data_IF_406156445137
#
_entry.id   IF_406156445137
#
_cell.length_a   1.000
_cell.length_b   1.000
_cell.length_c   1.000
_cell.angle_alpha   90.00
_cell.angle_beta   90.00
_cell.angle_gamma   90.00
#
_symmetry.space_group_name_H-M   'P 1'
#
loop_
_entity.id
_entity.type
_entity.pdbx_description
1 polymer ?
#
# COMPACT_ATOMS: atom_id res chain seq x y z
N UNK A 1 -27.89 -10.32 -24.54
CA UNK A 1 -28.23 -9.87 -23.40
C UNK A 1 -28.04 -8.02 -23.81
N UNK A 2 -28.69 -7.18 -23.36
CA UNK A 2 -28.44 -5.79 -23.53
C UNK A 2 -28.04 -5.24 -21.94
N UNK A 3 -26.52 -5.89 -22.21
CA UNK A 3 -25.41 -4.90 -20.75
C UNK A 3 -26.37 -3.63 -19.97
N UNK A 4 -26.47 -3.10 -20.80
CA UNK A 4 -27.08 -1.44 -20.66
C UNK A 4 -28.56 -1.23 -20.02
N UNK A 5 -29.20 -2.36 -20.10
CA UNK A 5 -30.47 -2.22 -19.88
C UNK A 5 -30.66 -3.16 -18.65
N UNK A 6 -29.39 -3.33 -17.91
CA UNK A 6 -30.02 -4.14 -16.64
C UNK A 6 -30.40 -3.22 -15.67
N UNK A 7 -31.22 -3.08 -14.54
CA UNK A 7 -32.01 -2.09 -13.60
C UNK A 7 -31.11 -1.76 -12.80
N UNK A 8 -29.54 -2.17 -12.57
CA UNK A 8 -28.67 -1.80 -11.55
C UNK A 8 -27.11 -1.30 -12.45
N UNK A 9 -27.42 -1.24 -13.42
CA UNK A 9 -25.75 -0.41 -14.22
C UNK A 9 -25.70 0.88 -13.31
N UNK A 10 -26.21 1.44 -13.41
CA UNK A 10 -26.11 3.13 -12.54
C UNK A 10 -25.48 3.00 -11.39
N UNK A 11 -26.01 1.74 -10.43
CA UNK A 11 -25.55 1.56 -9.32
C UNK A 11 -24.40 1.27 -9.39
N UNK A 12 -24.32 0.24 -10.15
CA UNK A 12 -22.71 -0.48 -10.21
C UNK A 12 -21.56 0.25 -10.65
N UNK A 13 -22.22 1.33 -11.83
CA UNK A 13 -20.91 2.37 -12.17
C UNK A 13 -20.49 3.34 -11.27
N UNK A 14 -21.55 3.62 -10.35
CA UNK A 14 -21.55 4.76 -8.99
C UNK A 14 -20.27 3.94 -8.14
N UNK A 15 -20.80 2.65 -7.72
CA UNK A 15 -20.09 1.77 -7.02
C UNK A 15 -18.24 1.50 -7.56
N UNK A 16 -18.62 1.78 -8.67
CA UNK A 16 -17.28 1.45 -9.35
C UNK A 16 -16.13 2.75 -9.18
N UNK A 17 -17.10 3.82 -9.23
CA UNK A 17 -16.38 5.23 -9.11
C UNK A 17 -15.85 5.25 -7.64
N UNK A 18 -17.23 5.10 -6.78
CA UNK A 18 -16.53 5.11 -5.83
C UNK A 18 -15.29 4.15 -5.17
N UNK A 19 -14.52 3.37 -5.96
CA UNK A 19 -13.38 2.33 -5.64
C UNK A 19 -12.04 3.10 -6.25
N UNK A 20 -12.30 4.10 -7.09
CA UNK A 20 -11.78 5.06 -7.98
C UNK A 20 -10.37 5.54 -6.68
N UNK A 21 -11.02 6.24 -5.57
CA UNK A 21 -9.90 7.52 -4.77
C UNK A 21 -9.12 6.18 -3.91
N UNK A 22 -9.67 4.84 -3.82
CA UNK A 22 -8.34 4.27 -2.82
C UNK A 22 -7.17 4.03 -3.76
N UNK A 23 -6.88 4.03 -4.89
CA UNK A 23 -5.63 3.69 -5.55
C UNK A 23 -5.64 5.49 -6.26
N UNK A 24 -6.35 6.15 -6.54
CA UNK A 24 -6.11 7.33 -6.93
C UNK A 24 -5.65 8.13 -5.84
N UNK A 25 -5.35 8.00 -4.72
CA UNK A 25 -4.94 8.90 -3.87
C UNK A 25 -3.38 8.53 -3.86
N UNK A 26 -3.14 7.54 -4.42
CA UNK A 26 -1.43 7.16 -4.66
C UNK A 26 -1.09 7.91 -6.00
N UNK A 27 -1.92 8.17 -7.20
CA UNK A 27 -1.48 8.85 -7.83
C UNK A 27 -1.46 10.12 -7.83
N UNK A 28 -2.90 10.33 -7.19
CA UNK A 28 -2.54 12.20 -6.82
C UNK A 28 -1.28 12.45 -5.67
N UNK A 29 -0.87 11.76 -5.19
CA UNK A 29 0.65 11.71 -4.30
C UNK A 29 1.50 11.60 -5.33
N UNK A 30 1.79 10.77 -6.10
CA UNK A 30 2.87 10.74 -6.72
C UNK A 30 2.96 11.75 -8.27
N UNK A 31 1.58 12.32 -8.61
CA UNK A 31 1.52 13.09 -10.10
C UNK A 31 1.68 14.82 -9.00
N UNK A 32 1.91 14.78 -7.25
CA UNK A 32 1.86 15.98 -7.11
C UNK A 32 0.48 16.83 -7.05
N UNK A 33 -0.02 16.38 -7.09
CA UNK A 33 -2.26 16.76 -7.26
C UNK A 33 -2.52 17.20 -5.56
N UNK A 34 -2.19 16.35 -4.99
CA UNK A 34 -2.44 16.13 -3.16
C UNK A 34 -1.96 15.74 -2.63
N UNK A 35 -1.81 15.42 -1.59
CA UNK A 35 -1.74 14.39 -0.29
C UNK A 35 -2.55 13.73 -0.19
N UNK A 36 -0.92 12.28 0.09
CA UNK A 36 -1.87 11.30 0.49
C UNK A 36 -3.11 10.95 1.38
N UNK A 37 -2.61 11.71 2.34
CA UNK A 37 -3.94 11.91 3.70
C UNK A 37 -5.10 12.76 3.26
N UNK A 38 -4.99 13.56 2.49
CA UNK A 38 -6.35 14.61 2.31
C UNK A 38 -6.96 13.72 1.27
N UNK A 39 -6.13 13.29 -0.16
CA UNK A 39 -7.60 12.57 -0.66
C UNK A 39 -8.18 11.19 -0.20
N UNK A 40 -7.35 10.69 1.03
CA UNK A 40 -7.55 9.16 1.88
C UNK A 40 -8.92 9.33 2.65
N UNK A 41 -8.59 10.82 3.46
CA UNK A 41 -9.62 11.58 4.25
C UNK A 41 -11.11 12.30 3.52
N UNK A 42 -10.57 12.89 2.11
CA UNK A 42 -11.85 13.82 2.08
C UNK A 42 -12.78 12.69 0.94
N UNK A 43 -11.92 11.86 0.19
CA UNK A 43 -12.80 11.05 -0.52
C UNK A 43 -12.96 10.12 -0.71
N UNK A 44 -11.59 9.35 -0.27
CA UNK A 44 -12.29 7.71 -0.09
C UNK A 44 -13.10 7.41 1.11
N UNK A 45 -12.63 8.10 2.47
CA UNK A 45 -12.90 7.34 3.60
C UNK A 45 -14.75 7.69 3.08
N UNK A 46 -15.44 8.98 2.67
CA UNK A 46 -16.74 9.27 2.10
C UNK A 46 -16.85 7.93 1.86
N UNK A 47 -16.40 8.05 0.42
CA UNK A 47 -16.77 6.53 -0.58
C UNK A 47 -16.38 5.20 0.07
N UNK A 48 -16.12 4.90 0.76
CA UNK A 48 -15.95 3.90 1.52
C UNK A 48 -17.48 3.53 2.54
N UNK A 49 -17.38 4.49 3.32
CA UNK A 49 -18.73 4.52 3.65
C UNK A 49 -20.04 4.55 3.03
N UNK A 50 -20.27 5.41 1.82
CA UNK A 50 -21.18 4.82 0.32
C UNK A 50 -21.25 3.34 -0.11
N UNK A 51 -20.00 2.55 -0.43
CA UNK A 51 -19.86 1.55 -0.50
C UNK A 51 -20.56 0.58 0.79
N UNK A 52 -20.13 0.69 1.78
CA UNK A 52 -20.59 0.00 2.98
C UNK A 52 -22.60 0.31 3.05
N UNK A 53 -23.18 1.52 2.74
CA UNK A 53 -23.91 1.77 2.75
C UNK A 53 -25.14 1.06 1.41
N UNK A 54 -24.68 1.52 0.68
CA UNK A 54 -25.00 0.72 -0.62
C UNK A 54 -24.96 -0.99 -0.66
N UNK A 55 -23.93 -1.35 0.22
CA UNK A 55 -23.94 -2.99 0.17
C UNK A 55 -25.07 -3.23 1.31
N UNK A 56 -25.64 -2.92 2.04
CA UNK A 56 -26.36 -2.55 3.18
C UNK A 56 -28.11 -2.43 2.45
N UNK A 57 -28.49 -1.18 1.80
CA UNK A 57 -29.60 -1.33 1.07
C UNK A 57 -29.80 -2.32 0.04
N UNK A 58 -28.62 -2.74 -1.00
CA UNK A 58 -28.99 -3.74 -1.75
C UNK A 58 -28.96 -4.82 -1.31
N UNK A 59 -28.84 -5.31 -0.14
CA UNK A 59 -28.70 -6.81 0.48
C UNK A 59 -30.13 -6.66 1.68
N UNK A 60 -30.86 -5.46 1.53
CA UNK A 60 -32.46 -5.16 2.41
C UNK A 60 -33.70 -5.38 1.16
N UNK A 61 -33.10 -4.94 -0.24
CA UNK A 61 -33.47 -4.63 -1.04
C UNK A 61 -33.83 -5.55 -2.21
N UNK A 62 -33.34 -6.86 -1.97
CA UNK A 62 -33.05 -7.97 -2.82
C UNK A 62 -32.72 -7.14 -4.15
N UNK A 63 -31.37 -6.29 -3.80
CA UNK A 63 -31.01 -6.52 -5.62
C UNK A 63 -29.31 -7.37 -4.99
N UNK A 64 -29.49 -8.56 -5.52
CA UNK A 64 -28.81 -9.74 -4.84
C UNK A 64 -27.28 -9.81 -6.04
N UNK A 65 -27.66 -8.68 -7.06
CA UNK A 65 -26.83 -8.34 -7.90
C UNK A 65 -25.48 -7.64 -7.08
N UNK A 66 -25.90 -6.39 -6.87
CA UNK A 66 -25.29 -5.71 -6.70
C UNK A 66 -24.58 -5.89 -5.43
N UNK A 67 -25.23 -6.59 -4.11
CA UNK A 67 -25.28 -6.61 -2.87
C UNK A 67 -23.98 -7.86 -3.14
N UNK A 68 -24.41 -9.50 -4.29
CA UNK A 68 -23.06 -10.28 -4.10
C UNK A 68 -22.02 -9.64 -4.69
N UNK A 69 -22.01 -8.83 -5.67
CA UNK A 69 -20.99 -7.87 -6.30
C UNK A 69 -19.85 -7.30 -5.06
N UNK A 70 -20.43 -6.42 -4.65
CA UNK A 70 -19.72 -6.17 -3.50
C UNK A 70 -19.20 -7.18 -2.86
N UNK A 71 -19.76 -7.91 -2.14
CA UNK A 71 -19.78 -9.25 -1.29
C UNK A 71 -18.31 -9.87 -1.89
N UNK A 72 -18.77 -10.40 -3.17
CA UNK A 72 -17.53 -11.31 -3.43
C UNK A 72 -16.42 -10.69 -4.01
N UNK A 73 -16.68 -9.13 -4.56
CA UNK A 73 -15.53 -8.48 -4.76
C UNK A 73 -14.39 -7.86 -3.86
N UNK A 74 -14.87 -8.01 -2.17
CA UNK A 74 -14.35 -7.71 -1.10
C UNK A 74 -13.54 -8.45 -0.60
N UNK A 75 -14.21 -9.59 -0.55
CA UNK A 75 -13.51 -11.07 -0.70
C UNK A 75 -12.74 -11.62 -1.54
N UNK A 76 -12.57 -11.39 -2.79
CA UNK A 76 -11.90 -12.03 -3.76
C UNK A 76 -10.56 -10.42 -3.69
N UNK A 77 -10.77 -9.50 -3.70
CA UNK A 77 -9.82 -8.78 -2.92
C UNK A 77 -8.91 -8.81 -1.84
N UNK A 78 -9.88 -9.26 -0.60
CA UNK A 78 -9.09 -9.15 0.12
C UNK A 78 -7.66 -10.52 0.32
N UNK A 79 -8.20 -11.59 -0.19
CA UNK A 79 -7.86 -12.97 -0.76
C UNK A 79 -6.57 -12.87 -1.77
N UNK A 80 -6.96 -11.65 -2.59
CA UNK A 80 -6.02 -11.62 -3.91
C UNK A 80 -4.80 -10.99 -3.21
N UNK A 81 -5.10 -9.91 -2.33
CA UNK A 81 -3.63 -9.06 -1.62
C UNK A 81 -2.83 -10.12 -0.78
N UNK A 82 -3.73 -10.81 0.19
CA UNK A 82 -2.98 -11.94 0.54
C UNK A 82 -2.00 -13.23 -0.13
N UNK A 83 -2.50 -13.17 -1.51
CA UNK A 83 -1.96 -14.05 -2.38
C UNK A 83 -0.62 -13.30 -2.98
N UNK A 84 -1.06 -11.69 -3.19
CA UNK A 84 0.01 -11.01 -3.66
C UNK A 84 1.06 -11.20 -2.50
N UNK A 85 0.95 -10.78 -1.25
CA UNK A 85 1.83 -10.30 -0.46
C UNK A 85 2.68 -11.94 -0.27
N UNK A 86 1.94 -12.95 -0.12
CA UNK A 86 2.33 -14.48 0.53
C UNK A 86 3.28 -14.49 -1.04
N UNK A 87 2.94 -14.23 -2.51
CA UNK A 87 4.01 -14.82 -3.37
C UNK A 87 5.11 -13.59 -3.13
N UNK A 88 5.18 -12.58 -2.54
CA UNK A 88 6.49 -11.65 -2.52
C UNK A 88 7.57 -12.08 -1.10
N UNK A 89 7.10 -12.72 -0.47
CA UNK A 89 7.78 -13.69 0.94
C UNK A 89 9.13 -13.80 0.46
N UNK A 90 9.46 -14.70 -0.18
CA UNK A 90 10.43 -15.33 -0.95
C UNK A 90 11.44 -14.47 -0.98
N UNK A 91 11.17 -13.35 -2.31
CA UNK A 91 12.02 -12.52 -2.33
C UNK A 91 12.44 -11.47 -0.96
N UNK A 92 11.08 -11.55 -0.24
CA UNK A 92 11.64 -10.58 0.93
C UNK A 92 12.33 -11.32 2.13
N UNK A 93 12.66 -12.73 2.05
CA UNK A 93 13.45 -13.49 2.54
C UNK A 93 15.00 -13.59 1.68
N UNK A 94 14.89 -12.99 0.24
CA UNK A 94 16.09 -13.11 0.04
C UNK A 94 16.54 -11.57 0.16
N UNK A 95 16.34 -10.70 0.81
CA UNK A 95 16.58 -9.57 1.35
C UNK A 95 16.18 -8.48 0.29
N UNK A 96 15.64 -8.77 -0.71
CA UNK A 96 14.76 -7.65 -1.26
C UNK A 96 13.50 -6.69 -0.65
N UNK A 97 13.55 -5.19 -0.57
CA UNK A 97 12.85 -4.48 0.19
C UNK A 97 11.42 -4.79 -0.58
N UNK A 98 10.63 -5.79 -0.98
CA UNK A 98 9.67 -5.80 -1.95
C UNK A 98 8.09 -4.74 -1.13
N UNK A 99 8.34 -5.25 0.49
CA UNK A 99 6.82 -4.57 0.58
C UNK A 99 7.53 -2.69 1.16
N UNK A 100 8.95 -2.03 0.72
CA UNK A 100 8.67 -0.76 0.94
C UNK A 100 7.64 -0.01 1.17
N UNK A 101 7.08 -0.10 -0.48
CA UNK A 101 6.10 1.03 -0.81
C UNK A 101 4.72 0.96 -0.16
N UNK A 102 4.15 -0.09 0.72
CA UNK A 102 3.51 -0.53 1.97
C UNK A 102 3.54 0.11 3.12
N UNK A 103 5.00 0.58 3.51
CA UNK A 103 5.34 1.36 4.78
C UNK A 103 5.36 2.91 4.33
N UNK A 104 5.68 3.07 3.00
CA UNK A 104 5.73 4.87 2.87
C UNK A 104 4.32 5.63 2.40
N UNK A 105 3.19 4.47 2.20
CA UNK A 105 1.84 4.60 2.23
C UNK A 105 1.34 5.56 3.86
N UNK A 106 2.23 4.24 4.52
CA UNK A 106 1.64 4.57 5.81
C UNK A 106 2.07 6.01 6.87
N UNK A 107 3.24 6.64 5.98
CA UNK A 107 4.14 7.44 6.14
C UNK A 107 3.22 8.62 6.01
N UNK A 108 3.04 8.23 4.75
CA UNK A 108 2.47 9.85 4.26
C UNK A 108 1.09 9.96 4.15
N UNK A 109 0.82 8.88 4.56
CA UNK A 109 -1.20 8.84 5.19
C UNK A 109 -1.09 9.31 6.57
N UNK A 110 -0.05 8.99 7.69
CA UNK A 110 -0.27 9.99 8.62
C UNK A 110 0.76 11.26 9.08
N UNK A 111 1.18 11.80 7.83
CA UNK A 111 2.04 12.96 7.41
C UNK A 111 3.17 12.87 8.16
N UNK A 112 3.96 11.97 8.30
CA UNK A 112 4.96 11.59 9.46
C UNK A 112 6.48 11.50 9.60
N UNK A 113 6.61 12.32 9.98
CA UNK A 113 8.72 12.73 9.55
C UNK A 113 9.13 11.67 10.11
N UNK A 114 8.95 10.51 10.68
CA UNK A 114 9.51 8.96 10.82
C UNK A 114 8.44 8.00 10.80
N UNK A 115 8.92 6.95 10.59
CA UNK A 115 7.98 5.42 10.26
C UNK A 115 7.84 5.21 12.21
N UNK A 116 6.62 4.29 12.65
CA UNK A 116 6.33 3.88 13.94
C UNK A 116 5.34 2.68 13.41
N UNK A 117 5.24 1.81 14.66
CA UNK A 117 4.13 0.78 14.27
C UNK A 117 2.97 1.25 13.53
N UNK A 118 2.19 2.47 14.31
CA UNK A 118 0.96 3.24 13.61
C UNK A 118 1.26 3.17 12.15
N UNK A 119 2.53 4.11 12.13
CA UNK A 119 2.29 4.21 10.32
C UNK A 119 2.55 3.15 9.68
N UNK A 120 3.11 1.78 10.20
CA UNK A 120 3.02 0.85 8.94
C UNK A 120 1.88 -0.11 8.91
N UNK A 121 0.88 -0.11 10.75
CA UNK A 121 -0.27 -0.54 10.36
C UNK A 121 -1.18 0.12 9.28
N UNK A 122 -0.56 1.45 9.37
CA UNK A 122 -2.06 2.60 8.48
C UNK A 122 -1.56 2.08 7.00
N UNK A 123 -0.34 1.92 6.68
CA UNK A 123 0.72 2.06 5.34
C UNK A 123 0.03 0.41 4.77
N UNK A 124 -0.36 -0.65 5.68
CA UNK A 124 -0.99 -2.07 5.43
C UNK A 124 -2.83 -2.01 5.21
N UNK A 125 -3.16 -1.30 6.21
CA UNK A 125 -4.72 -0.67 5.95
C UNK A 125 -5.04 -0.05 4.45
N UNK A 126 -4.31 0.71 4.16
CA UNK A 126 -4.40 1.05 2.88
C UNK A 126 -4.32 0.19 1.85
N UNK A 127 -3.00 -0.72 1.85
CA UNK A 127 -2.80 -1.74 0.69
C UNK A 127 -3.72 -2.55 0.59
N UNK A 128 -4.50 -3.13 1.62
CA UNK A 128 -5.38 -4.03 1.32
C UNK A 128 -6.63 -3.01 1.50
N UNK A 129 -6.95 -2.15 1.74
CA UNK A 129 -7.56 -1.21 1.40
C UNK A 129 -7.89 -1.55 -0.23
N UNK A 130 -7.13 -1.15 -1.00
CA UNK A 130 -6.64 -0.98 -2.53
C UNK A 130 -7.33 -1.75 -3.09
N UNK A 131 -6.34 -3.15 -2.75
CA UNK A 131 -6.96 -4.53 -3.02
C UNK A 131 -8.54 -5.09 -3.16
N UNK A 132 -8.87 -4.47 -1.81
CA UNK A 132 -10.50 -4.75 -1.62
C UNK A 132 -11.33 -3.91 -2.95
N UNK A 133 -11.19 -2.56 -2.64
CA UNK A 133 -12.05 -1.98 -3.71
C UNK A 133 -11.28 -2.46 -5.00
N UNK A 134 -10.06 -2.89 -5.79
CA UNK A 134 -10.01 -3.29 -6.68
C UNK A 134 -10.37 -4.49 -7.41
N UNK A 135 -10.96 -5.41 -5.99
CA UNK A 135 -11.68 -6.22 -6.68
C UNK A 135 -13.14 -6.46 -6.75
N UNK A 136 -13.48 -4.97 -5.73
CA UNK A 136 -14.86 -4.50 -5.70
C UNK A 136 -15.17 -4.54 -7.58
N UNK A 137 -14.36 -3.43 -7.68
CA UNK A 137 -14.04 -2.93 -9.36
C UNK A 137 -14.59 -3.99 -10.38
N UNK A 138 -13.92 -5.13 -10.36
CA UNK A 138 -13.92 -6.34 -11.09
C UNK A 138 -14.86 -7.14 -11.05
N UNK A 139 -15.78 -7.38 -9.80
CA UNK A 139 -16.93 -8.32 -9.38
C UNK A 139 -17.49 -7.40 -9.92
N UNK A 140 -18.04 -6.47 -10.06
CA UNK A 140 -19.60 -5.26 -10.27
C UNK A 140 -19.10 -5.54 -12.03
N UNK A 141 -18.72 -6.19 -12.59
CA UNK A 141 -18.90 -5.99 -13.99
C UNK A 141 -18.17 -7.42 -14.87
N UNK A 142 -17.48 -8.50 -13.54
CA UNK A 142 -16.87 -9.65 -13.95
C UNK A 142 -18.20 -10.68 -13.48
N UNK A 143 -19.37 -10.98 -13.46
CA UNK A 143 -19.96 -11.80 -13.03
C UNK A 143 -19.84 -13.03 -13.77
N UNK A 144 -19.30 -14.86 -12.74
CA UNK A 144 -19.02 -15.95 -13.67
C UNK A 144 -18.06 -15.66 -14.77
N UNK A 145 -17.44 -14.70 -15.30
CA UNK A 145 -16.67 -14.53 -16.47
C UNK A 145 -15.58 -15.62 -15.68
N UNK A 146 -15.49 -16.24 -16.82
CA UNK A 146 -13.64 -17.15 -16.28
C UNK A 146 -12.96 -16.35 -15.78
N UNK A 147 -12.25 -17.21 -14.56
CA UNK A 147 -11.35 -16.57 -13.66
C UNK A 147 -9.77 -16.31 -14.24
N UNK A 148 -9.47 -16.66 -15.39
CA UNK A 148 -8.49 -15.86 -16.09
C UNK A 148 -8.53 -14.82 -16.44
N UNK A 149 -10.01 -14.10 -16.86
CA UNK A 149 -9.97 -12.32 -17.14
C UNK A 149 -9.71 -11.52 -15.68
N UNK A 150 -9.47 -11.81 -14.52
CA UNK A 150 -8.98 -11.26 -13.42
C UNK A 150 -7.15 -10.92 -13.80
N UNK A 151 -6.50 -11.74 -14.56
CA UNK A 151 -5.60 -11.57 -14.83
C UNK A 151 -5.25 -10.65 -15.54
N UNK A 152 -5.68 -10.36 -16.86
CA UNK A 152 -5.27 -8.77 -17.35
C UNK A 152 -5.72 -7.30 -16.83
N UNK A 153 -6.62 -7.99 -16.04
CA UNK A 153 -7.45 -6.64 -15.48
C UNK A 153 -5.98 -6.66 -14.00
N UNK A 154 -5.90 -7.66 -13.23
CA UNK A 154 -4.43 -7.20 -12.37
C UNK A 154 -3.39 -6.52 -12.94
N UNK A 155 -2.92 -7.16 -14.41
CA UNK A 155 -1.38 -6.62 -14.99
C UNK A 155 -1.95 -5.39 -15.27
N UNK A 156 -3.13 -4.67 -15.85
CA UNK A 156 -3.69 -3.65 -16.20
C UNK A 156 -3.52 -2.56 -14.93
N UNK A 157 -3.91 -2.98 -13.28
CA UNK A 157 -3.24 -2.12 -12.50
C UNK A 157 -1.83 -1.74 -11.80
N UNK A 158 -1.17 -2.72 -12.46
CA UNK A 158 0.06 -2.56 -12.32
C UNK A 158 0.56 -1.75 -13.57
N UNK A 159 0.05 -2.01 -14.99
CA UNK A 159 0.64 -0.88 -15.25
C UNK A 159 0.26 0.37 -15.37
N UNK A 160 -0.82 0.43 -15.18
CA UNK A 160 -0.54 2.13 -14.66
C UNK A 160 -0.14 2.69 -13.82
N UNK A 161 0.26 1.66 -12.49
CA UNK A 161 1.54 2.43 -11.34
C UNK A 161 2.61 2.26 -12.43
N UNK A 162 3.47 1.24 -12.91
CA UNK A 162 4.07 1.49 -13.66
C UNK A 162 4.62 3.09 -14.49
N UNK A 163 3.38 3.09 -15.26
CA UNK A 163 3.33 4.50 -16.18
C UNK A 163 3.19 5.52 -15.91
N UNK A 164 3.09 5.33 -14.25
CA UNK A 164 2.96 6.85 -13.88
C UNK A 164 4.07 7.15 -13.01
N UNK A 165 4.45 8.43 -12.53
CA UNK A 165 5.58 8.83 -11.51
C UNK A 165 6.46 7.78 -10.66
N UNK A 166 5.07 7.11 -10.04
CA UNK A 166 5.30 5.76 -9.02
C UNK A 166 6.70 5.08 -9.48
N UNK A 167 6.80 4.73 -10.98
CA UNK A 167 7.76 3.86 -11.20
C UNK A 167 9.33 4.36 -10.82
N UNK A 168 9.27 5.53 -10.94
CA UNK A 168 10.64 6.48 -11.01
C UNK A 168 10.87 6.76 -9.82
N UNK A 169 10.25 7.23 -8.59
CA UNK A 169 10.13 7.19 -7.14
C UNK A 169 10.80 5.80 -6.57
N UNK A 170 9.74 5.08 -6.90
CA UNK A 170 10.67 3.28 -5.97
C UNK A 170 11.51 2.23 -6.66
N UNK A 171 11.96 3.28 -7.92
CA UNK A 171 13.47 3.03 -8.56
C UNK A 171 12.92 1.97 -9.17
N UNK A 172 11.89 1.75 -9.98
CA UNK A 172 11.02 0.38 -10.91
C UNK A 172 12.14 1.29 -12.28
N UNK A 173 12.18 1.92 -12.26
CA UNK A 173 12.45 2.19 -14.09
C UNK A 173 13.93 1.70 -13.75
N UNK A 174 14.03 0.48 -15.45
CA UNK A 174 15.94 -0.06 -15.46
C UNK A 174 15.93 -0.94 -14.19
N UNK A 175 14.64 -1.31 -13.05
CA UNK A 175 14.83 -2.60 -12.32
C UNK A 175 14.02 -3.48 -12.66
N UNK A 176 14.75 -4.18 -13.68
CA UNK A 176 13.19 -5.97 -14.16
C UNK A 176 12.83 -6.67 -13.24
N UNK A 177 13.80 -6.94 -12.18
CA UNK A 177 13.66 -8.01 -11.21
C UNK A 177 12.85 -7.39 -10.41
N UNK A 178 12.62 -5.82 -9.69
CA UNK A 178 11.75 -5.40 -8.61
C UNK A 178 10.32 -5.67 -9.81
N UNK A 179 10.49 -5.04 -10.93
CA UNK A 179 8.91 -4.73 -11.84
C UNK A 179 8.47 -6.32 -12.34
N UNK A 180 8.94 -7.67 -12.87
CA UNK A 180 9.00 -8.63 -12.81
C UNK A 180 8.35 -9.53 -11.31
N UNK A 181 8.75 -9.11 -10.18
CA UNK A 181 8.00 -9.59 -8.73
C UNK A 181 7.01 -8.85 -8.66
N UNK A 182 6.89 -7.46 -8.86
CA UNK A 182 5.66 -6.32 -8.73
C UNK A 182 4.29 -7.25 -9.88
N UNK A 183 4.54 -7.44 -11.35
CA UNK A 183 3.29 -8.23 -12.07
C UNK A 183 3.48 -9.66 -11.46
N UNK A 184 4.86 -10.64 -11.33
CA UNK A 184 3.88 -11.68 -10.56
C UNK A 184 3.49 -11.32 -9.22
N UNK A 185 3.01 -10.82 -8.58
CA UNK A 185 1.83 -10.22 -6.92
C UNK A 185 0.71 -9.87 -7.93
N UNK A 186 0.74 -9.40 -8.98
CA UNK A 186 -0.47 -8.91 -9.56
C UNK A 186 -1.12 -10.18 -10.30
N UNK A 187 -0.58 -11.21 -10.84
CA UNK A 187 -0.89 -12.48 -11.57
C UNK A 187 -1.28 -13.20 -9.87
N UNK A 188 -1.04 -13.51 -8.71
CA UNK A 188 -0.72 -14.07 -7.69
C UNK A 188 -2.51 -13.41 -7.38
N UNK A 189 -2.67 -12.39 -7.07
CA UNK A 189 -3.72 -11.01 -7.08
C UNK A 189 -4.85 -11.67 -7.38
N UNK A 190 -4.86 -11.85 -9.04
CA UNK A 190 -5.89 -12.10 -9.73
C UNK A 190 -6.55 -13.83 -9.52
N UNK A 191 -5.28 -14.43 -8.76
CA UNK A 191 -6.10 -15.65 -9.40
C UNK A 191 -7.44 -16.14 -8.52
N UNK A 192 -7.19 -15.68 -6.69
CA UNK A 192 -8.30 -15.86 -6.04
C UNK A 192 -9.62 -15.10 -6.31
N UNK A 193 -9.71 -13.75 -6.92
CA UNK A 193 -10.28 -13.26 -6.95
C UNK A 193 -10.81 -13.49 -8.23
N UNK A 194 -10.23 -14.19 -9.09
CA UNK A 194 -11.00 -14.51 -10.65
C UNK A 194 -11.36 -15.58 -10.07
N UNK A 195 -11.28 -16.60 -9.17
CA UNK A 195 -11.72 -18.00 -9.03
C UNK A 195 -13.33 -17.55 -8.37
N UNK A 196 -13.36 -16.79 -6.87
CA UNK A 196 -14.28 -16.44 -6.22
C UNK A 196 -15.42 -15.52 -7.44
N UNK A 197 -15.17 -14.80 -7.89
CA UNK A 197 -15.89 -14.19 -9.54
C UNK A 197 -16.36 -15.49 -10.45
N UNK A 198 -15.66 -15.95 -10.65
CA UNK A 198 -16.54 -16.98 -11.98
C UNK A 198 -16.88 -18.12 -11.11
N UNK A 199 -16.78 -18.56 -9.71
CA UNK A 199 -17.23 -18.96 -9.30
C UNK A 199 -18.67 -18.58 -7.89
N UNK A 200 -19.43 -17.81 -9.12
CA UNK A 200 -20.41 -16.61 -7.86
C UNK A 200 -21.39 -17.23 -7.17
N UNK A 201 -22.14 -17.92 -7.51
CA UNK A 201 -23.17 -18.68 -6.90
C UNK A 201 -22.56 -19.74 -6.04
N UNK A 202 -21.94 -20.56 -5.83
CA UNK A 202 -21.29 -21.32 -4.73
C UNK A 202 -20.42 -20.18 -4.28
N UNK A 203 -19.96 -19.33 -4.34
CA UNK A 203 -19.05 -18.56 -3.21
C UNK A 203 -20.05 -17.99 -2.25
N UNK A 204 -21.11 -17.07 -2.93
CA UNK A 204 -22.31 -16.82 -2.15
C UNK A 204 -23.10 -17.65 -1.36
N UNK A 205 -23.21 -19.19 -2.26
CA UNK A 205 -23.64 -20.20 -1.01
C UNK A 205 -23.10 -20.96 0.27
N UNK A 206 -21.42 -20.66 -0.30
CA UNK A 206 -20.78 -20.83 1.17
C UNK A 206 -20.53 -19.88 2.03
N UNK A 207 -20.70 -18.69 1.69
CA UNK A 207 -20.77 -17.27 2.54
C UNK A 207 -21.95 -17.55 3.36
N UNK A 208 -23.34 -17.55 2.78
CA UNK A 208 -24.03 -17.74 3.10
C UNK A 208 -24.67 -18.61 4.33
N UNK A 209 -23.93 -19.84 4.48
CA UNK A 209 -23.50 -21.42 5.06
C UNK A 209 -22.66 -20.48 5.97
N UNK A 210 -22.02 -19.23 6.48
CA UNK A 210 -21.38 -18.68 7.87
C UNK A 210 -22.01 -18.23 8.85
N UNK A 211 -21.32 -17.98 9.77
CA UNK A 211 -21.73 -17.13 10.89
C UNK A 211 -22.26 -15.97 10.56
N UNK A 212 -23.32 -14.77 11.30
CA UNK A 212 -24.22 -14.17 10.92
C UNK A 212 -23.48 -13.36 10.44
N UNK A 213 -21.86 -12.68 11.29
CA UNK A 213 -21.64 -11.70 11.46
C UNK A 213 -20.21 -11.87 10.11
N UNK A 214 -19.75 -13.16 9.44
CA UNK A 214 -19.12 -13.48 8.35
C UNK A 214 -19.93 -13.04 7.21
N UNK A 215 -21.30 -13.05 7.63
CA UNK A 215 -22.37 -12.72 6.28
C UNK A 215 -22.07 -11.33 6.18
N UNK A 216 -22.93 -10.65 6.77
CA UNK A 216 -23.76 -9.55 6.92
C UNK A 216 -22.36 -8.15 8.16
N UNK A 217 -21.23 -8.44 8.74
CA UNK A 217 -20.59 -7.68 9.77
C UNK A 217 -19.57 -7.44 8.60
N UNK A 218 -18.83 -7.95 7.67
CA UNK A 218 -17.28 -8.09 7.04
C UNK A 218 -16.77 -6.63 6.83
N UNK A 219 -18.26 -6.06 6.22
CA UNK A 219 -17.48 -4.36 5.39
C UNK A 219 -17.27 -3.44 6.25
N UNK A 220 -18.36 -4.04 7.61
CA UNK A 220 -18.82 -2.80 8.72
C UNK A 220 -17.32 -2.92 9.27
N UNK A 221 -16.91 -4.45 10.09
CA UNK A 221 -15.63 -4.81 10.58
C UNK A 221 -14.57 -4.23 9.70
N UNK A 222 -14.58 -4.39 8.34
CA UNK A 222 -13.39 -4.49 7.70
C UNK A 222 -13.04 -2.50 7.54
N UNK A 223 -14.37 -1.82 7.39
CA UNK A 223 -13.97 -0.57 7.38
C UNK A 223 -13.70 0.55 9.28
N UNK A 224 -14.39 -0.35 10.14
CA UNK A 224 -13.91 -0.06 11.53
C UNK A 224 -12.20 -0.44 11.68
N UNK A 225 -11.78 -1.58 11.00
CA UNK A 225 -10.74 -1.71 11.50
C UNK A 225 -10.13 -1.09 11.08
N UNK A 226 -10.16 -0.36 9.53
CA UNK A 226 -9.08 0.57 8.01
C UNK A 226 -9.92 2.36 9.84
N UNK A 227 -10.45 2.64 10.18
CA UNK A 227 -11.09 3.72 10.94
C UNK A 227 -10.14 3.54 12.21
N UNK A 228 -10.27 2.20 12.84
CA UNK A 228 -9.26 2.62 14.19
C UNK A 228 -7.63 2.37 14.41
N UNK A 229 -7.52 1.79 12.79
CA UNK A 229 -5.91 2.01 13.16
C UNK A 229 -5.63 3.56 12.18
N UNK A 230 -6.23 3.82 11.56
CA UNK A 230 -6.37 5.23 10.90
C UNK A 230 -6.85 6.64 11.56
N UNK A 231 -7.24 6.04 12.63
CA UNK A 231 -7.56 7.49 13.96
C UNK A 231 -6.92 6.56 15.30
N UNK A 232 -5.95 5.92 15.64
CA UNK A 232 -5.75 5.18 16.61
C UNK A 232 -4.28 6.70 16.76
N UNK A 233 -4.32 6.96 18.46
CA UNK A 233 -3.33 7.60 18.68
C UNK A 233 -2.38 7.94 17.99
N UNK A 234 -1.57 8.86 17.79
CA UNK A 234 -0.01 8.40 17.41
C UNK A 234 0.86 8.29 17.94
N UNK A 235 0.97 8.22 19.43
CA UNK A 235 1.46 8.15 20.81
C UNK A 235 2.17 6.78 20.77
N UNK A 236 1.04 5.75 20.70
CA UNK A 236 1.86 4.64 20.74
C UNK A 236 2.59 3.80 19.60
N UNK A 237 3.97 3.35 20.06
CA UNK A 237 4.90 2.77 19.41
C UNK A 237 5.56 3.71 18.51
N UNK A 238 6.12 4.91 19.00
CA UNK A 238 7.22 5.46 18.79
C UNK A 238 8.40 4.94 19.72
N UNK A 239 10.08 4.54 19.02
CA UNK A 239 10.78 4.15 19.79
C UNK A 239 11.60 5.30 20.51
N UNK A 240 11.29 5.76 21.65
CA UNK A 240 11.36 7.04 22.25
C UNK A 240 12.77 7.52 21.97
N UNK A 241 13.84 7.01 21.28
CA UNK A 241 14.94 7.38 20.77
C UNK A 241 15.07 7.91 19.21
N UNK A 242 14.20 7.52 18.37
CA UNK A 242 14.10 7.51 17.40
C UNK A 242 13.62 9.38 17.24
N UNK A 243 14.50 10.02 16.66
CA UNK A 243 14.10 11.69 16.59
C UNK A 243 13.99 12.19 14.97
N UNK A 244 13.11 13.09 14.64
CA UNK A 244 12.79 13.34 13.25
C UNK A 244 14.17 14.01 12.61
N UNK A 245 14.49 13.59 11.19
CA UNK A 245 15.97 14.53 10.75
C UNK A 245 16.74 13.46 11.30
N UNK A 246 17.00 12.43 11.34
CA UNK A 246 17.69 11.57 12.48
C UNK A 246 17.59 10.07 11.80
N UNK A 247 18.66 9.33 11.89
CA UNK A 247 19.29 8.03 11.69
C UNK A 247 20.26 7.60 12.67
N UNK A 248 19.63 6.80 13.73
CA UNK A 248 20.01 6.20 14.73
C UNK A 248 21.22 4.46 14.50
N UNK A 249 22.66 4.62 14.18
CA UNK A 249 23.19 2.88 14.16
C UNK A 249 22.69 2.64 15.14
N UNK A 250 22.23 0.89 14.96
CA UNK A 250 21.89 0.42 16.32
C UNK A 250 22.02 -1.21 15.52
N UNK A 251 22.84 -1.83 15.91
CA UNK A 251 23.68 -3.14 15.42
C UNK A 251 24.34 -2.68 13.95
N UNK A 252 23.25 -3.74 13.09
CA UNK A 252 23.33 -3.63 12.18
C UNK A 252 22.27 -2.98 11.21
N UNK A 253 21.47 -2.02 12.21
CA UNK A 253 20.24 -1.43 11.17
C UNK A 253 19.92 0.08 11.47
N UNK A 254 19.68 0.71 10.65
CA UNK A 254 19.36 2.05 10.89
C UNK A 254 17.55 2.61 11.84
N UNK A 255 17.90 3.28 12.59
CA UNK A 255 16.32 3.54 13.46
C UNK A 255 15.99 5.27 13.48
N UNK A 256 14.91 5.40 12.95
CA UNK A 256 13.80 4.76 12.75
C UNK A 256 14.70 4.43 10.90
N UNK A 257 13.24 2.87 10.66
CA UNK A 257 13.68 2.72 9.30
C UNK A 257 13.16 3.82 8.40
N UNK A 258 12.31 4.71 8.38
CA UNK A 258 12.25 5.84 7.72
C UNK A 258 11.85 6.97 8.06
N UNK A 259 12.87 7.66 7.72
CA UNK A 259 12.86 9.30 7.55
C UNK A 259 12.54 10.09 6.79
N UNK A 260 11.32 11.30 7.35
CA UNK A 260 11.07 12.10 6.10
C UNK A 260 11.41 13.36 6.66
N UNK A 261 12.26 14.06 5.61
CA UNK A 261 12.82 15.12 5.29
C UNK A 261 12.51 16.32 4.10
N UNK A 262 12.80 17.55 4.03
CA UNK A 262 12.68 18.50 3.13
C UNK A 262 14.01 18.25 2.39
N UNK A 263 13.53 18.57 0.95
CA UNK A 263 15.35 18.94 -0.12
C UNK A 263 15.68 20.33 0.67
N UNK A 264 17.20 20.05 1.37
CA UNK A 264 18.31 20.57 1.59
C UNK A 264 17.83 20.39 3.51
N UNK A 265 17.33 20.11 3.97
CA UNK A 265 17.19 19.39 5.45
C UNK A 265 18.18 18.78 5.65
N UNK A 266 19.40 19.03 7.04
CA UNK A 266 20.12 18.64 7.01
C UNK A 266 19.61 16.97 7.99
N UNK A 267 20.12 16.11 7.56
CA UNK A 267 20.12 14.58 8.31
C UNK A 267 20.89 14.17 8.97
N UNK A 268 21.26 13.40 10.43
CA UNK A 268 21.63 13.35 11.37
C UNK A 268 21.97 11.64 11.40
N UNK A 269 23.30 11.60 11.16
CA UNK A 269 23.67 10.00 11.52
C UNK A 269 24.31 10.09 12.53
N UNK A 270 23.82 9.29 13.69
CA UNK A 270 24.28 8.65 14.65
C UNK A 270 24.72 7.27 14.94
N UNK A 271 25.88 7.18 15.57
CA UNK A 271 26.43 5.57 16.00
C UNK A 271 26.87 6.04 16.92
N UNK A 272 25.92 5.44 18.27
CA UNK A 272 25.73 4.73 19.49
C UNK A 272 26.51 3.79 19.96
N UNK A 273 26.46 3.16 18.91
CA UNK A 273 27.39 1.64 19.43
C UNK A 273 29.10 1.79 19.34
N UNK A 274 29.38 0.60 20.16
CA UNK A 274 30.98 0.46 20.86
C UNK A 274 31.52 -0.01 19.54
N UNK A 275 30.90 -0.06 18.39
CA UNK A 275 31.75 -0.48 16.60
C UNK A 275 31.51 0.46 15.57
N UNK A 276 32.85 0.73 14.88
CA UNK A 276 32.25 1.44 13.83
C UNK A 276 31.26 0.89 12.86
N UNK A 277 30.33 1.61 11.65
CA UNK A 277 29.97 1.48 11.03
C UNK A 277 30.18 2.56 9.80
N UNK A 278 29.79 1.91 8.65
CA UNK A 278 29.82 2.55 7.52
C UNK A 278 28.60 2.95 6.94
N UNK A 279 28.11 4.17 6.55
CA UNK A 279 26.23 4.33 5.91
C UNK A 279 26.72 4.62 4.28
N UNK A 280 26.25 3.96 3.66
CA UNK A 280 26.45 4.00 2.40
C UNK A 280 25.09 4.56 1.95
N UNK A 281 24.74 5.18 0.75
CA UNK A 281 23.92 5.40 -0.21
C UNK A 281 24.10 5.50 -1.68
N UNK A 282 23.83 4.25 -1.82
CA UNK A 282 24.11 4.42 -3.61
C UNK A 282 23.50 5.37 -4.66
N UNK A 283 22.36 5.58 -4.67
CA UNK A 283 21.60 6.49 -5.01
C UNK A 283 22.76 8.01 -4.91
N UNK A 284 23.28 8.04 -4.04
CA UNK A 284 24.22 9.51 -4.36
C UNK A 284 25.66 9.36 -4.62
N UNK A 285 25.98 8.15 -4.89
CA UNK A 285 27.53 7.92 -4.76
C UNK A 285 28.15 7.96 -3.31
N UNK A 286 27.28 8.02 -2.10
CA UNK A 286 28.05 8.57 -0.67
C UNK A 286 28.14 7.53 -0.12
N UNK A 287 29.20 7.84 0.81
CA UNK A 287 29.43 6.71 2.05
C UNK A 287 30.60 7.82 3.33
N UNK A 288 30.11 7.22 3.99
CA UNK A 288 30.44 8.22 5.69
C UNK A 288 30.49 7.07 6.56
N UNK A 289 32.24 7.12 7.25
CA UNK A 289 32.43 6.34 7.96
C UNK A 289 32.20 6.75 9.32
N UNK A 290 31.72 6.41 10.42
CA UNK A 290 31.37 6.71 11.58
C UNK A 290 31.67 5.57 12.89
N UNK A 291 32.26 6.58 13.28
CA UNK A 291 33.19 6.09 14.35
C UNK A 291 32.23 5.83 15.65
N UNK A 292 32.54 4.85 16.90
CA UNK A 292 31.89 5.00 18.20
C UNK A 292 31.75 5.67 18.84
N UNK A 293 30.41 6.20 19.11
CA UNK A 293 30.11 7.85 19.97
C UNK A 293 30.03 8.56 18.87
N UNK A 294 30.34 8.81 18.01
CA UNK A 294 30.56 9.65 16.50
C UNK A 294 28.86 10.13 16.14
N UNK A 295 28.58 11.65 15.74
CA UNK A 295 27.84 12.12 14.92
C UNK A 295 28.20 13.11 13.93
N UNK A 296 27.36 12.66 12.75
CA UNK A 296 27.76 13.14 11.21
C UNK A 296 26.28 13.76 10.91
N UNK A 297 26.61 15.32 10.00
CA UNK A 297 25.42 15.70 9.44
C UNK A 297 25.53 15.67 7.84
N UNK A 298 24.37 15.36 7.14
CA UNK A 298 24.56 15.36 5.50
C UNK A 298 23.43 15.85 5.22
N UNK A 299 23.23 16.91 4.07
CA UNK A 299 21.89 17.28 3.58
C UNK A 299 21.72 15.98 1.73
N UNK A 300 20.22 16.50 1.71
CA UNK A 300 19.71 16.24 0.55
C UNK A 300 18.93 16.83 -0.61
N UNK A 301 20.03 17.51 -1.76
CA UNK A 301 19.87 18.27 -2.47
C UNK A 301 19.05 18.45 -3.51
N UNK A 302 18.35 16.86 -3.55
CA UNK A 302 17.20 16.34 -4.62
C UNK A 302 16.34 15.84 -3.79
N UNK A 303 14.77 15.88 -4.41
CA UNK A 303 13.80 14.93 -4.10
C UNK A 303 14.06 13.12 -4.30
N UNK A 304 13.34 12.81 -3.73
CA UNK A 304 14.22 11.03 -3.55
C UNK A 304 13.44 10.43 -3.04
N UNK A 305 13.09 8.77 -2.95
CA UNK A 305 13.59 8.32 -1.76
C UNK A 305 15.00 7.35 -1.88
N UNK A 306 15.88 7.42 -0.78
CA UNK A 306 16.61 7.04 -0.77
C UNK A 306 17.16 6.14 0.10
N UNK A 307 17.52 4.79 -0.64
CA UNK A 307 18.26 3.70 -0.10
C UNK A 307 19.21 3.61 1.04
N UNK A 308 19.04 3.61 2.19
CA UNK A 308 20.43 4.57 2.94
C UNK A 308 20.68 3.06 3.72
N UNK A 309 22.04 2.00 3.25
CA UNK A 309 22.60 1.24 3.95
C UNK A 309 23.57 1.68 4.93
N UNK A 310 23.45 0.66 6.29
CA UNK A 310 24.52 0.55 7.34
C UNK A 310 25.11 -0.77 7.24
N UNK A 311 27.07 -0.54 6.86
CA UNK A 311 27.40 -1.63 6.72
C UNK A 311 28.31 -1.53 8.67
N UNK A 312 28.17 -2.55 8.37
CA UNK A 312 29.16 -3.18 10.00
C UNK A 312 29.69 -4.64 9.71
N UNK A 313 30.57 -5.26 10.78
CA UNK A 313 31.13 -6.44 10.65
C UNK A 313 30.50 -7.00 10.22
N UNK A 314 30.38 -7.83 8.34
CA UNK A 314 30.04 -8.86 8.27
C UNK A 314 28.38 -8.86 7.97
N UNK A 315 27.17 -7.62 8.19
CA UNK A 315 26.08 -7.53 7.86
C UNK A 315 25.54 -6.26 7.31
N UNK A 316 24.70 -6.36 6.37
CA UNK A 316 24.36 -4.59 5.78
C UNK A 316 22.71 -4.50 5.75
N UNK A 317 21.75 -3.84 6.36
CA UNK A 317 20.90 -3.60 6.28
C UNK A 317 20.48 -2.68 5.51
N UNK A 318 19.49 -2.45 5.06
CA UNK A 318 18.99 -0.60 4.57
C UNK A 318 18.08 -0.19 5.70
N UNK A 319 17.82 0.99 5.34
CA UNK A 319 16.48 2.00 5.44
C UNK A 319 16.41 3.38 4.86
N UNK A 320 15.39 3.51 5.03
CA UNK A 320 14.99 4.80 3.90
C UNK A 320 15.12 6.09 4.54
N UNK A 321 15.25 7.18 3.37
CA UNK A 321 15.18 8.67 3.76
C UNK A 321 14.30 8.96 2.35
N UNK A 322 13.04 9.71 2.78
CA UNK A 322 12.07 10.22 1.94
C UNK A 322 12.51 12.06 2.01
N UNK A 323 12.47 12.71 1.34
CA UNK A 323 13.56 14.20 0.85
C UNK A 323 11.58 14.34 -0.08
N UNK A 324 11.58 15.36 0.64
CA UNK A 324 10.14 15.73 -0.06
C UNK A 324 10.17 16.78 -0.82
N UNK A 325 9.58 17.33 -1.87
CA UNK A 325 8.62 16.54 -2.59
C UNK A 325 8.96 15.59 -3.67
N UNK A 326 8.58 14.80 -3.20
CA UNK A 326 9.04 13.29 -4.29
C UNK A 326 8.45 13.35 -5.33
N UNK A 327 6.85 13.60 -6.05
CA UNK A 327 6.86 13.93 -7.12
C UNK A 327 7.36 14.62 -8.07
N UNK A 328 8.25 15.61 -7.73
CA UNK A 328 9.42 16.38 -8.53
C UNK A 328 10.59 15.74 -9.51
N UNK A 329 10.63 14.27 -8.94
CA UNK A 329 11.71 13.25 -9.46
C UNK A 329 11.32 13.48 -11.08
N UNK A 330 9.95 13.38 -11.10
CA UNK A 330 9.29 12.86 -12.79
C UNK A 330 9.32 13.70 -13.64
N UNK A 331 9.52 14.74 -13.10
CA UNK A 331 9.27 16.17 -14.29
C UNK A 331 11.37 16.33 -14.84
#
# INVERSE_FOLDING_TARGET
MNFWREPDFGWRLLCFLACIPSGGALLAKVFGIAPLQAVTLYLFLPCALFLVGMWWWASRTGRDYLAGALTIGFWGGLLGTLAYDLARIPFLLAGQRVFAPINVYGVWLAEAAISSQWTHALGWAYHFSNGITFGIMYALFMRRRHWLWAIPWALLLETIAVLSPFAVIFNLVGNYNALAIAYLGHVAYALPLGWLVYRWDDTLAWLAARPGWLRRGWPVVGLLLFLLVALWPPGTAFDSRAQPGSLRVEDNRLNPGWVRINVNDNITFTNPAGTPATIIDRTRDYSLPLAAGQQESSQYTRPGIYQVYVQTTGQTRSSFVIVEPVEKIAR
#
